data_IF_193036304982
#
_entry.id   IF_193036304982
#
_cell.length_a   1.000
_cell.length_b   1.000
_cell.length_c   1.000
_cell.angle_alpha   90.00
_cell.angle_beta   90.00
_cell.angle_gamma   90.00
#
_symmetry.space_group_name_H-M   'P 1'
#
loop_
_entity.id
_entity.type
_entity.pdbx_description
1 polymer ?
#
# COMPACT_ATOMS: atom_id res chain seq x y z
N UNK A 1 32.33 71.29 -12.87
CA UNK A 1 32.19 71.95 -11.72
C UNK A 1 31.27 71.24 -11.11
N UNK A 2 32.34 71.35 -9.80
CA UNK A 2 32.32 71.94 -8.77
C UNK A 2 31.74 70.46 -7.85
N UNK A 3 32.71 70.03 -6.88
CA UNK A 3 32.29 70.45 -5.48
C UNK A 3 31.57 70.12 -4.50
N UNK A 4 32.00 68.90 -4.04
CA UNK A 4 32.49 68.23 -2.78
C UNK A 4 32.44 69.84 -1.52
N UNK A 5 32.60 69.14 -0.14
CA UNK A 5 32.64 69.17 0.58
C UNK A 5 31.36 69.98 1.69
N UNK A 6 30.70 70.05 3.13
CA UNK A 6 31.55 69.88 4.24
C UNK A 6 30.63 69.14 5.33
N UNK A 7 31.01 67.77 6.59
CA UNK A 7 32.30 68.04 7.42
C UNK A 7 31.88 69.28 8.18
N UNK A 8 32.32 68.81 9.62
CA UNK A 8 32.45 68.84 11.06
C UNK A 8 31.66 68.16 12.12
N UNK A 9 32.40 67.20 12.49
CA UNK A 9 33.84 67.06 13.32
C UNK A 9 33.90 68.26 14.63
N UNK A 10 33.21 68.19 15.37
CA UNK A 10 33.46 67.82 17.36
C UNK A 10 32.54 67.02 18.03
N UNK A 11 33.52 66.22 19.02
CA UNK A 11 35.09 66.94 20.17
C UNK A 11 35.58 65.46 20.54
N UNK A 12 36.55 65.88 20.47
CA UNK A 12 37.57 64.82 21.59
C UNK A 12 36.82 64.49 23.21
N UNK A 13 37.67 63.67 24.03
CA UNK A 13 38.26 64.19 25.32
C UNK A 13 37.76 62.72 25.77
N UNK A 14 39.03 61.71 25.54
CA UNK A 14 39.86 61.14 26.83
C UNK A 14 39.24 60.70 27.89
N UNK A 15 39.77 59.43 27.93
CA UNK A 15 40.17 58.16 28.92
C UNK A 15 38.94 58.09 29.93
N UNK A 16 38.66 56.91 30.09
CA UNK A 16 37.67 56.73 32.01
C UNK A 16 37.50 55.46 31.46
N UNK A 17 37.97 54.42 32.37
CA UNK A 17 37.77 53.24 33.27
C UNK A 17 36.14 52.15 32.29
N UNK A 18 36.99 51.53 32.42
CA UNK A 18 35.65 50.08 32.67
C UNK A 18 34.07 49.92 32.18
N UNK A 19 34.12 49.19 31.14
CA UNK A 19 32.27 48.74 30.87
C UNK A 19 32.45 47.18 30.77
N UNK A 20 31.88 46.36 31.41
CA UNK A 20 31.87 44.93 30.92
C UNK A 20 30.66 45.16 29.88
N UNK A 21 30.97 44.59 29.00
CA UNK A 21 29.98 44.34 27.06
C UNK A 21 28.96 43.64 27.70
N UNK A 22 27.66 43.98 27.92
CA UNK A 22 26.44 43.41 28.11
C UNK A 22 26.46 42.81 26.54
N UNK A 23 26.36 41.65 26.25
CA UNK A 23 25.79 41.11 25.31
C UNK A 23 24.65 41.66 24.58
N UNK A 24 24.58 42.21 22.84
CA UNK A 24 23.54 42.38 22.61
C UNK A 24 21.98 41.32 22.62
N UNK A 25 20.71 41.91 22.44
CA UNK A 25 19.86 41.12 22.19
C UNK A 25 19.39 40.34 21.61
N UNK A 26 20.46 40.52 20.31
CA UNK A 26 20.55 38.87 19.17
C UNK A 26 21.78 38.23 19.49
N UNK A 27 22.56 38.40 20.21
CA UNK A 27 23.08 37.42 20.20
C UNK A 27 22.89 36.78 22.23
N UNK A 28 21.84 37.37 22.73
CA UNK A 28 21.47 36.63 23.57
C UNK A 28 20.19 35.55 22.81
N UNK A 29 19.51 35.67 22.35
CA UNK A 29 18.51 35.53 21.28
C UNK A 29 18.72 33.93 20.64
N UNK A 30 19.97 34.45 20.01
CA UNK A 30 20.74 32.91 19.26
C UNK A 30 21.82 31.86 20.32
N UNK A 31 22.16 32.35 21.36
CA UNK A 31 22.24 31.40 22.03
C UNK A 31 21.33 30.76 22.46
N UNK A 32 20.46 31.35 23.38
CA UNK A 32 18.73 30.69 23.70
C UNK A 32 18.48 29.79 22.72
N UNK A 33 18.67 29.59 21.40
CA UNK A 33 18.29 29.08 20.66
C UNK A 33 18.58 28.00 20.24
N UNK A 34 19.75 28.17 20.24
CA UNK A 34 20.81 26.80 20.22
C UNK A 34 21.10 26.16 21.35
N UNK A 35 20.76 26.59 22.32
CA UNK A 35 20.57 25.72 23.68
C UNK A 35 19.30 24.73 23.47
N UNK A 36 18.18 25.48 22.93
CA UNK A 36 16.87 24.93 22.90
C UNK A 36 17.08 23.26 21.90
N UNK A 37 17.43 24.01 21.09
CA UNK A 37 18.08 23.15 19.80
C UNK A 37 18.79 21.26 20.54
N UNK A 38 20.12 21.99 20.87
CA UNK A 38 20.70 21.39 21.62
C UNK A 38 20.12 19.91 22.78
N UNK A 39 19.19 20.78 23.48
CA UNK A 39 18.37 20.03 24.33
C UNK A 39 17.49 19.08 23.55
N UNK A 40 16.54 19.86 22.82
CA UNK A 40 15.77 18.81 21.42
C UNK A 40 16.58 17.59 20.80
N UNK A 41 17.96 17.65 20.43
CA UNK A 41 18.59 16.66 19.86
C UNK A 41 19.04 15.90 21.02
N UNK A 42 19.02 16.14 21.98
CA UNK A 42 19.18 14.96 23.47
C UNK A 42 18.06 14.38 23.51
N UNK A 43 17.18 14.84 23.54
CA UNK A 43 15.78 14.06 23.93
C UNK A 43 15.31 13.71 22.86
N UNK A 44 15.62 13.96 21.44
CA UNK A 44 15.01 13.30 20.52
C UNK A 44 16.10 11.86 20.04
N UNK A 45 17.76 11.80 20.96
CA UNK A 45 18.57 10.86 20.70
C UNK A 45 18.00 10.14 21.92
N UNK A 46 17.28 10.29 22.67
CA UNK A 46 16.80 9.04 23.76
C UNK A 46 15.57 8.64 23.24
N UNK A 47 14.43 9.82 22.67
CA UNK A 47 13.00 8.84 22.04
C UNK A 47 13.89 7.99 20.86
N UNK A 48 14.73 7.92 20.01
CA UNK A 48 15.32 7.10 19.00
C UNK A 48 15.63 5.61 19.29
N UNK A 49 16.22 6.02 20.44
CA UNK A 49 16.47 4.60 21.25
C UNK A 49 15.28 3.51 21.88
N UNK A 50 13.79 4.39 21.72
CA UNK A 50 12.87 3.46 22.16
C UNK A 50 11.99 3.27 21.42
N UNK A 51 12.17 3.76 19.90
CA UNK A 51 11.19 3.20 19.03
C UNK A 51 11.30 2.16 18.62
N UNK A 52 10.06 1.47 18.35
CA UNK A 52 9.65 0.56 17.97
C UNK A 52 9.69 0.59 16.22
N UNK A 53 10.66 0.02 15.01
CA UNK A 53 10.67 -0.06 14.29
C UNK A 53 10.07 -1.19 13.27
N UNK A 54 8.75 -1.98 14.08
CA UNK A 54 8.29 -2.65 13.65
C UNK A 54 6.61 -2.55 13.50
N UNK A 55 6.57 -1.43 13.98
CA UNK A 55 5.28 -0.98 14.51
C UNK A 55 4.78 -0.04 13.55
N UNK A 56 3.67 -0.38 12.38
CA UNK A 56 3.90 0.99 11.20
C UNK A 56 3.19 2.71 12.54
N UNK A 57 2.52 2.34 13.10
CA UNK A 57 2.02 3.16 13.73
C UNK A 57 3.44 4.09 14.50
N UNK A 58 4.61 3.37 15.08
CA UNK A 58 5.53 3.85 15.98
C UNK A 58 6.16 4.69 14.47
N UNK A 59 6.24 3.95 13.91
CA UNK A 59 7.35 4.38 12.43
C UNK A 59 6.94 6.14 12.08
N UNK A 60 5.54 6.23 11.83
CA UNK A 60 4.73 7.52 11.54
C UNK A 60 4.89 8.48 12.95
N UNK A 61 4.42 7.88 14.18
CA UNK A 61 5.24 8.96 15.41
C UNK A 61 6.84 9.18 14.85
N UNK A 62 7.11 8.36 14.86
CA UNK A 62 9.00 8.65 14.71
C UNK A 62 9.06 9.27 13.75
N UNK A 63 8.48 9.61 12.34
CA UNK A 63 8.51 10.30 11.66
C UNK A 63 8.57 11.99 12.00
N UNK A 64 7.23 11.96 12.58
CA UNK A 64 6.22 13.15 12.81
C UNK A 64 7.58 14.11 14.58
N UNK A 65 7.92 13.14 14.58
CA UNK A 65 9.26 13.58 15.89
C UNK A 65 10.55 14.44 14.62
N UNK A 66 10.71 13.62 13.63
CA UNK A 66 12.06 14.22 13.16
C UNK A 66 11.18 15.07 12.69
N UNK A 67 10.64 15.28 12.36
CA UNK A 67 9.69 16.57 11.48
C UNK A 67 9.92 18.17 12.51
N UNK A 68 9.04 17.71 13.73
CA UNK A 68 9.31 18.89 14.49
C UNK A 68 10.79 18.76 15.25
N UNK A 69 11.54 17.99 15.02
CA UNK A 69 12.87 18.06 15.52
C UNK A 69 13.34 18.84 14.39
N UNK A 70 13.58 18.93 13.23
CA UNK A 70 13.73 19.70 11.72
C UNK A 70 13.32 21.12 12.13
N UNK A 71 11.96 21.37 12.48
CA UNK A 71 11.48 22.71 12.34
C UNK A 71 12.44 23.75 13.74
N UNK A 72 12.91 23.00 14.34
CA UNK A 72 13.60 23.33 15.70
C UNK A 72 14.95 23.87 15.43
N UNK A 73 15.49 23.32 14.04
CA UNK A 73 16.69 23.46 14.20
C UNK A 73 17.14 24.20 12.88
N UNK A 74 16.13 24.69 12.11
CA UNK A 74 16.01 25.97 11.62
C UNK A 74 16.46 27.19 12.04
N UNK A 75 17.71 27.71 11.12
CA UNK A 75 17.76 29.02 11.87
C UNK A 75 19.03 29.03 13.09
N UNK A 76 19.44 27.63 13.23
CA UNK A 76 20.16 27.25 14.34
C UNK A 76 21.73 27.32 13.60
N UNK A 77 22.91 26.55 14.85
CA UNK A 77 24.06 26.22 14.20
C UNK A 77 24.48 24.90 13.92
N UNK A 78 23.30 24.28 14.17
CA UNK A 78 22.89 22.77 14.01
C UNK A 78 21.99 22.27 12.56
N UNK A 79 21.93 23.47 12.02
CA UNK A 79 21.25 23.18 10.55
C UNK A 79 21.76 22.21 9.68
N UNK A 80 22.99 21.55 9.52
CA UNK A 80 23.88 21.03 9.25
C UNK A 80 23.46 19.34 9.21
N UNK A 81 22.83 18.85 10.61
CA UNK A 81 22.10 17.88 10.78
C UNK A 81 20.56 17.37 10.15
N UNK A 82 20.11 18.75 9.27
CA UNK A 82 18.75 18.59 8.99
C UNK A 82 18.78 17.25 7.99
N UNK A 83 20.39 17.12 7.11
CA UNK A 83 20.55 16.50 5.68
C UNK A 83 20.26 15.06 6.80
N UNK A 84 20.72 14.60 7.76
CA UNK A 84 20.83 13.43 8.28
C UNK A 84 19.63 12.83 8.71
N UNK A 85 18.68 14.31 8.91
CA UNK A 85 17.22 13.85 9.58
C UNK A 85 16.49 13.41 8.19
N UNK A 86 17.01 14.03 7.20
CA UNK A 86 16.02 13.88 6.08
C UNK A 86 16.26 12.84 5.27
N UNK A 87 17.35 12.14 5.33
CA UNK A 87 18.15 10.93 4.76
C UNK A 87 17.19 9.41 5.66
N UNK A 88 17.15 10.09 7.79
CA UNK A 88 16.36 8.83 8.18
C UNK A 88 14.88 9.06 7.95
N UNK A 89 14.59 10.08 7.56
CA UNK A 89 12.84 10.21 7.22
C UNK A 89 12.80 9.10 6.08
N UNK A 90 13.56 9.44 4.76
CA UNK A 90 13.27 8.79 4.15
C UNK A 90 13.72 7.37 4.23
N UNK A 91 14.25 6.93 4.71
CA UNK A 91 14.62 5.58 5.12
C UNK A 91 13.00 4.92 5.85
N UNK A 92 12.58 5.45 6.95
CA UNK A 92 11.46 5.47 7.79
C UNK A 92 10.24 5.14 6.46
N UNK A 93 10.12 5.98 5.93
CA UNK A 93 9.35 6.03 4.52
C UNK A 93 9.25 4.45 3.87
N UNK A 94 10.54 4.16 3.61
CA UNK A 94 10.48 2.91 3.11
C UNK A 94 10.27 1.50 3.97
N UNK A 95 10.56 1.77 4.79
CA UNK A 95 10.63 0.57 6.24
C UNK A 95 8.70 0.62 6.63
N UNK A 96 8.34 2.50 6.48
CA UNK A 96 6.66 2.10 6.82
C UNK A 96 5.93 1.40 5.30
N UNK A 97 6.39 1.52 4.24
CA UNK A 97 5.96 1.00 3.41
C UNK A 97 5.66 -1.00 3.34
N UNK A 98 6.85 -1.66 3.92
CA UNK A 98 7.18 -2.96 4.29
C UNK A 98 6.22 -3.26 5.09
N UNK A 99 6.68 -2.60 6.28
CA UNK A 99 5.61 -2.98 7.83
C UNK A 99 4.06 -2.65 7.22
N UNK A 100 3.80 -1.68 6.81
CA UNK A 100 2.11 -1.85 6.69
C UNK A 100 1.48 -2.16 5.84
N UNK A 101 2.22 -3.31 4.67
CA UNK A 101 1.43 -4.31 3.90
C UNK A 101 0.98 -5.25 5.09
N UNK A 102 1.49 -6.14 5.62
CA UNK A 102 0.70 -7.14 6.63
C UNK A 102 -0.24 -6.62 6.90
N UNK A 103 -0.21 -5.63 7.65
CA UNK A 103 -1.83 -5.20 8.77
C UNK A 103 -2.57 -4.84 7.92
N UNK A 104 -2.34 -4.43 6.13
CA UNK A 104 -2.91 -3.80 5.22
C UNK A 104 -4.01 -5.28 4.55
N UNK A 105 -3.21 -6.42 4.36
CA UNK A 105 -3.71 -7.44 3.40
C UNK A 105 -4.64 -8.29 4.57
N UNK A 106 -3.87 -8.23 6.13
CA UNK A 106 -4.97 -8.88 7.03
C UNK A 106 -6.22 -8.40 7.08
N UNK A 107 -6.16 -6.75 6.53
CA UNK A 107 -7.75 -6.29 6.78
C UNK A 107 -8.35 -6.44 5.65
N UNK A 108 -7.49 -6.89 4.30
CA UNK A 108 -8.27 -6.88 2.82
C UNK A 108 -8.53 -8.21 2.98
N UNK A 109 -8.15 -9.35 3.54
CA UNK A 109 -8.44 -10.65 4.06
C UNK A 109 -9.51 -10.94 4.61
N UNK A 110 -9.90 -10.00 5.78
CA UNK A 110 -11.45 -10.28 6.79
C UNK A 110 -12.28 -10.00 6.11
N UNK A 111 -11.98 -8.57 5.22
CA UNK A 111 -12.98 -7.65 4.81
C UNK A 111 -13.58 -8.69 3.79
N UNK A 112 -12.62 -8.96 2.86
CA UNK A 112 -13.34 -10.25 1.42
C UNK A 112 -13.61 -11.47 2.29
N UNK A 113 -13.47 -11.88 3.40
CA UNK A 113 -14.02 -12.92 4.08
C UNK A 113 -15.60 -13.08 4.42
N UNK A 114 -15.70 -11.52 4.89
CA UNK A 114 -16.66 -10.94 5.60
C UNK A 114 -18.03 -10.50 4.36
N UNK A 115 -17.16 -9.87 3.28
CA UNK A 115 -18.13 -10.02 1.93
C UNK A 115 -19.08 -10.85 1.46
N UNK A 116 -18.13 -12.22 1.57
CA UNK A 116 -19.07 -13.66 0.55
C UNK A 116 -20.02 -13.82 1.95
N UNK A 117 -20.29 -13.12 3.14
CA UNK A 117 -21.36 -13.64 3.78
C UNK A 117 -22.48 -12.09 3.66
N UNK A 118 -22.12 -11.19 2.97
CA UNK A 118 -23.23 -10.41 2.41
C UNK A 118 -23.25 -9.15 3.59
N UNK A 119 -22.01 -9.19 4.44
CA UNK A 119 -22.39 -8.12 5.54
C UNK A 119 -21.20 -7.07 5.42
N UNK A 120 -21.84 -6.28 4.16
CA UNK A 120 -21.15 -5.05 3.63
C UNK A 120 -20.61 -4.13 4.63
N UNK A 121 -21.68 -3.85 6.13
CA UNK A 121 -21.18 -2.98 7.22
C UNK A 121 -19.91 -3.54 7.79
N UNK A 122 -20.16 -4.73 8.30
CA UNK A 122 -18.69 -5.57 8.96
C UNK A 122 -17.63 -5.54 7.67
N UNK A 123 -17.95 -5.46 6.88
CA UNK A 123 -17.06 -5.48 5.43
C UNK A 123 -15.89 -3.85 5.75
N UNK A 124 -16.80 -2.99 5.81
CA UNK A 124 -16.47 -1.49 6.00
C UNK A 124 -15.56 -1.34 7.28
N UNK A 125 -16.68 -1.94 8.56
CA UNK A 125 -16.14 -1.84 9.51
C UNK A 125 -14.10 -2.23 9.95
N UNK A 126 -14.12 -3.43 8.71
CA UNK A 126 -13.07 -4.10 9.51
C UNK A 126 -11.49 -3.17 8.57
N UNK A 127 -12.51 -2.31 7.43
CA UNK A 127 -11.01 -1.42 6.97
C UNK A 127 -10.95 0.05 7.70
N UNK A 128 -11.98 0.38 8.35
CA UNK A 128 -11.99 1.24 9.30
C UNK A 128 -11.24 1.25 10.90
N UNK A 129 -10.75 -0.12 10.79
CA UNK A 129 -9.99 -0.50 11.93
C UNK A 129 -8.38 -0.03 11.55
N UNK A 130 -8.17 0.11 10.14
CA UNK A 130 -7.11 0.65 10.03
C UNK A 130 -6.96 2.37 10.65
N UNK A 131 -5.12 2.34 10.62
CA UNK A 131 -4.76 3.59 11.18
C UNK A 131 -4.84 4.53 10.28
N UNK A 132 -5.83 5.45 10.23
CA UNK A 132 -6.00 6.80 9.04
C UNK A 132 -4.73 7.40 9.15
N UNK A 133 -3.58 7.29 9.82
CA UNK A 133 -2.20 7.58 9.49
C UNK A 133 -1.58 7.11 8.61
N UNK A 134 -2.26 5.63 8.09
CA UNK A 134 -1.68 4.83 6.94
C UNK A 134 -2.18 5.37 5.74
N UNK A 135 -2.95 6.47 5.36
CA UNK A 135 -3.47 7.22 4.44
C UNK A 135 -2.48 7.17 3.42
N UNK A 136 -1.40 7.77 3.60
CA UNK A 136 -0.04 8.13 3.19
C UNK A 136 0.48 6.98 2.50
N UNK A 137 0.71 5.89 2.77
CA UNK A 137 1.56 4.75 1.99
C UNK A 137 0.97 4.29 0.61
N UNK A 138 2.00 3.83 -0.17
CA UNK A 138 1.58 3.20 -1.55
C UNK A 138 0.70 1.78 -1.29
N UNK A 139 0.68 0.56 -0.36
CA UNK A 139 -0.44 -0.43 0.12
C UNK A 139 -1.50 0.39 0.60
N UNK A 140 -1.79 1.42 1.30
CA UNK A 140 -3.18 1.54 1.93
C UNK A 140 -4.33 2.72 0.58
N UNK A 141 -3.80 2.99 -0.92
CA UNK A 141 -4.32 3.33 -1.70
C UNK A 141 -5.29 1.63 -1.83
N UNK A 142 -4.91 0.96 -1.89
CA UNK A 142 -5.87 0.09 -2.39
C UNK A 142 -7.28 -0.30 -1.35
N UNK A 143 -7.15 0.18 0.18
CA UNK A 143 -7.81 -0.20 0.79
C UNK A 143 -8.91 1.20 1.07
N UNK A 144 -8.05 2.22 0.55
CA UNK A 144 -8.95 3.60 0.15
C UNK A 144 -10.09 3.47 -0.87
N UNK A 145 -10.19 2.31 -1.94
CA UNK A 145 -10.79 2.12 -3.26
C UNK A 145 -11.74 1.37 -2.66
N UNK A 146 -11.25 0.23 -1.61
CA UNK A 146 -12.69 -0.64 -1.24
C UNK A 146 -13.78 0.24 -0.35
N UNK A 147 -13.30 0.90 0.56
CA UNK A 147 -13.44 1.59 1.72
C UNK A 147 -14.59 2.64 0.98
N UNK A 148 -14.13 3.69 -0.10
CA UNK A 148 -15.02 4.00 -0.54
C UNK A 148 -16.07 3.49 -1.47
N UNK A 149 -16.03 2.57 -2.13
CA UNK A 149 -16.85 1.44 -2.59
C UNK A 149 -17.98 1.01 -1.47
N UNK A 150 -16.98 0.85 -0.57
CA UNK A 150 -18.40 0.09 0.83
C UNK A 150 -19.28 1.04 1.37
N UNK A 151 -18.64 2.60 1.18
CA UNK A 151 -19.27 3.79 1.98
C UNK A 151 -20.57 4.39 0.73
N UNK A 152 -20.13 4.01 -0.18
CA UNK A 152 -21.14 4.09 -1.26
C UNK A 152 -22.19 3.10 -2.09
N UNK A 153 -22.12 1.52 -1.53
CA UNK A 153 -23.00 0.62 -1.52
C UNK A 153 -24.23 1.15 -1.96
N UNK A 154 -25.19 1.81 -0.93
CA UNK A 154 -26.14 1.96 -1.58
C UNK A 154 -26.30 3.21 -3.00
N UNK A 155 -25.79 3.58 -3.49
CA UNK A 155 -25.89 4.39 -4.64
C UNK A 155 -25.94 3.34 -5.97
N UNK A 156 -25.55 1.74 -5.59
CA UNK A 156 -25.32 0.94 -6.35
C UNK A 156 -27.10 0.84 -7.17
N UNK A 157 -27.06 0.19 -8.55
CA UNK A 157 -28.28 0.32 -9.24
C UNK A 157 -29.03 -1.12 -8.60
N UNK A 158 -30.26 -1.18 -8.24
CA UNK A 158 -30.44 -2.26 -8.13
C UNK A 158 -30.15 -3.80 -8.94
N UNK A 159 -29.74 -3.58 -10.25
CA UNK A 159 -29.32 -4.78 -11.01
C UNK A 159 -28.23 -5.20 -10.33
N UNK A 160 -27.14 -3.94 -9.95
CA UNK A 160 -25.89 -4.49 -9.49
C UNK A 160 -26.15 -5.31 -7.91
N UNK A 161 -27.22 -4.76 -7.15
CA UNK A 161 -27.01 -5.30 -6.11
C UNK A 161 -27.79 -6.37 -5.61
N UNK A 162 -28.95 -7.08 -6.78
CA UNK A 162 -29.50 -8.00 -6.71
C UNK A 162 -28.16 -9.16 -7.60
N UNK A 163 -27.15 -8.49 -8.62
CA UNK A 163 -26.87 -9.69 -9.03
C UNK A 163 -25.45 -10.00 -7.81
N UNK A 164 -25.02 -8.78 -7.09
CA UNK A 164 -23.96 -9.21 -5.89
C UNK A 164 -24.57 -10.10 -4.99
N UNK A 165 -26.06 -9.95 -4.83
CA UNK A 165 -27.14 -11.09 -3.77
C UNK A 165 -26.90 -12.20 -4.36
N UNK A 166 -27.34 -12.74 -5.26
CA UNK A 166 -26.78 -13.66 -6.04
C UNK A 166 -25.87 -14.48 -6.02
N UNK A 167 -24.50 -13.72 -6.22
CA UNK A 167 -23.01 -14.20 -6.12
C UNK A 167 -22.84 -14.73 -5.09
N UNK A 168 -23.57 -14.21 -3.67
CA UNK A 168 -23.28 -13.67 -2.19
C UNK A 168 -23.97 -15.19 -2.15
N UNK A 169 -24.61 -16.00 -2.69
CA UNK A 169 -25.59 -16.94 -2.40
C UNK A 169 -24.61 -17.96 -2.86
N UNK A 170 -24.56 -18.10 -4.29
CA UNK A 170 -23.73 -18.77 -4.81
C UNK A 170 -22.33 -18.97 -4.08
N UNK A 171 -21.72 -18.05 -3.89
CA UNK A 171 -20.33 -18.70 -3.16
C UNK A 171 -20.80 -19.08 -1.26
N UNK A 172 -21.64 -18.84 -1.03
CA UNK A 172 -22.27 -19.72 0.61
C UNK A 172 -22.43 -20.74 0.19
N UNK A 173 -22.85 -21.39 -0.94
CA UNK A 173 -23.47 -22.59 -1.18
C UNK A 173 -21.72 -23.20 -2.04
N UNK A 174 -20.85 -22.63 -1.86
CA UNK A 174 -19.31 -23.19 -2.57
C UNK A 174 -20.11 -23.52 -3.78
N UNK A 175 -20.71 -22.81 -4.48
CA UNK A 175 -20.82 -22.44 -6.02
C UNK A 175 -20.36 -21.66 -6.37
N UNK A 176 -18.85 -21.77 -6.71
CA UNK A 176 -18.00 -20.32 -7.09
C UNK A 176 -18.12 -20.23 -8.55
N UNK A 177 -17.91 -21.69 -9.34
CA UNK A 177 -18.12 -21.25 -10.67
C UNK A 177 -19.77 -20.06 -11.03
N UNK A 178 -20.63 -20.54 -10.60
CA UNK A 178 -21.66 -19.64 -10.47
C UNK A 178 -21.81 -18.58 -9.78
N UNK A 179 -21.48 -18.39 -9.26
CA UNK A 179 -20.63 -17.00 -8.29
C UNK A 179 -20.28 -15.90 -9.14
N UNK A 180 -19.15 -16.93 -9.66
CA UNK A 180 -18.16 -16.15 -10.52
C UNK A 180 -18.85 -15.69 -12.12
N UNK A 181 -19.52 -16.49 -12.56
CA UNK A 181 -20.37 -16.53 -13.80
C UNK A 181 -21.55 -14.98 -13.82
N UNK A 182 -22.11 -15.03 -12.54
CA UNK A 182 -22.95 -13.88 -12.04
C UNK A 182 -22.04 -12.49 -11.93
N UNK A 183 -21.35 -12.49 -11.38
CA UNK A 183 -19.70 -11.05 -11.12
C UNK A 183 -19.61 -10.75 -12.41
N UNK A 184 -19.25 -11.75 -13.70
CA UNK A 184 -18.86 -11.72 -15.23
C UNK A 184 -19.90 -10.72 -16.08
N UNK A 185 -21.21 -11.74 -15.53
CA UNK A 185 -22.26 -10.96 -16.14
C UNK A 185 -22.38 -9.27 -15.99
N UNK A 186 -22.35 -9.51 -14.57
CA UNK A 186 -22.32 -8.15 -14.01
C UNK A 186 -21.35 -6.99 -14.48
N UNK A 187 -20.21 -7.34 -14.66
CA UNK A 187 -19.23 -6.62 -15.10
C UNK A 187 -19.57 -5.63 -16.64
N UNK A 188 -19.72 -7.02 -17.55
CA UNK A 188 -19.86 -6.50 -18.79
C UNK A 188 -21.65 -5.46 -18.86
N UNK A 189 -22.36 -5.81 -17.89
CA UNK A 189 -23.46 -4.74 -17.83
C UNK A 189 -22.79 -3.62 -17.49
N UNK A 190 -22.43 -3.62 -16.72
CA UNK A 190 -21.65 -2.05 -15.98
C UNK A 190 -20.82 -1.53 -16.92
N UNK A 191 -19.72 -2.39 -18.23
CA UNK A 191 -18.93 -1.71 -18.93
C UNK A 191 -19.82 -1.46 -20.61
N UNK A 192 -20.86 -2.03 -20.51
CA UNK A 192 -21.68 -1.26 -21.51
C UNK A 192 -21.78 -0.12 -21.69
N UNK A 193 -22.42 -0.20 -20.10
CA UNK A 193 -23.03 1.40 -19.90
C UNK A 193 -21.98 2.54 -19.79
N UNK A 194 -21.34 2.14 -19.62
CA UNK A 194 -20.01 2.89 -19.54
C UNK A 194 -19.68 3.33 -21.04
N UNK A 195 -19.35 2.35 -21.65
CA UNK A 195 -19.05 2.50 -23.38
C UNK A 195 -20.25 3.20 -23.92
N UNK A 196 -21.32 3.49 -23.15
CA UNK A 196 -22.42 3.96 -24.18
C UNK A 196 -22.62 5.38 -23.86
N UNK A 197 -21.70 5.74 -23.10
CA UNK A 197 -21.58 7.23 -22.19
C UNK A 197 -20.33 7.96 -22.67
N UNK A 198 -19.51 7.26 -23.41
CA UNK A 198 -17.79 7.74 -23.43
C UNK A 198 -17.94 7.87 -24.99
N UNK A 199 -18.66 7.96 -25.84
CA UNK A 199 -18.65 8.72 -27.51
C UNK A 199 -19.10 10.46 -27.53
N UNK A 200 -19.90 10.94 -26.57
CA UNK A 200 -20.48 11.98 -26.85
C UNK A 200 -19.40 13.11 -25.79
N UNK A 201 -18.61 12.91 -25.00
CA UNK A 201 -17.55 13.85 -24.00
C UNK A 201 -16.46 13.65 -23.95
N UNK A 202 -15.93 13.08 -24.79
CA UNK A 202 -14.01 13.32 -24.46
C UNK A 202 -13.37 13.82 -24.01
N UNK A 203 -13.42 15.34 -24.38
CA UNK A 203 -12.81 16.15 -24.48
C UNK A 203 -12.31 17.40 -22.72
N UNK A 204 -13.24 16.72 -22.12
CA UNK A 204 -13.10 17.15 -20.49
C UNK A 204 -13.57 16.44 -19.07
N UNK A 205 -12.70 15.28 -18.44
CA UNK A 205 -13.03 13.94 -17.98
C UNK A 205 -12.95 15.15 -16.44
N UNK A 206 -13.63 15.72 -15.76
CA UNK A 206 -13.68 15.98 -14.68
C UNK A 206 -13.84 15.00 -13.74
N UNK A 207 -13.48 15.75 -12.54
CA UNK A 207 -13.51 14.77 -11.38
C UNK A 207 -15.10 14.60 -11.08
N UNK A 208 -15.95 14.93 -11.36
CA UNK A 208 -17.22 14.27 -11.26
C UNK A 208 -17.67 13.28 -12.49
N UNK A 209 -16.48 12.84 -12.94
CA UNK A 209 -16.94 11.42 -13.64
C UNK A 209 -16.28 10.29 -12.82
N UNK A 210 -15.82 10.54 -11.57
CA UNK A 210 -15.25 9.25 -10.80
C UNK A 210 -16.78 9.36 -9.82
N UNK A 211 -17.99 10.55 -9.94
CA UNK A 211 -18.90 10.22 -8.55
C UNK A 211 -19.95 8.75 -9.82
N UNK A 212 -19.72 8.93 -10.69
CA UNK A 212 -21.13 8.49 -11.60
C UNK A 212 -21.73 7.03 -11.14
N UNK A 213 -22.58 6.36 -10.96
CA UNK A 213 -23.32 5.27 -10.07
C UNK A 213 -22.60 3.47 -10.71
N UNK A 214 -22.22 3.82 -12.05
CA UNK A 214 -21.80 2.62 -12.24
C UNK A 214 -20.08 2.42 -12.74
N UNK A 215 -19.48 3.44 -11.95
CA UNK A 215 -18.06 3.35 -11.70
C UNK A 215 -17.96 2.47 -10.34
N UNK A 216 -18.83 3.18 -9.11
CA UNK A 216 -19.20 2.41 -8.01
C UNK A 216 -19.47 1.30 -8.27
N UNK A 217 -20.40 1.14 -9.12
CA UNK A 217 -20.52 -0.78 -9.58
C UNK A 217 -19.88 -1.54 -10.26
N UNK A 218 -18.91 -1.34 -11.28
CA UNK A 218 -17.87 -2.09 -11.89
C UNK A 218 -16.85 -2.30 -10.74
N UNK A 219 -16.41 -1.15 -9.91
CA UNK A 219 -15.51 -1.44 -7.96
C UNK A 219 -15.57 -2.44 -7.71
N UNK A 220 -17.48 -2.24 -7.55
CA UNK A 220 -18.05 -3.36 -5.83
C UNK A 220 -17.96 -4.85 -6.64
N UNK A 221 -18.54 -4.82 -8.10
CA UNK A 221 -18.31 -6.16 -8.77
C UNK A 221 -16.91 -6.24 -8.75
N UNK A 222 -16.16 -5.52 -9.35
CA UNK A 222 -14.77 -6.37 -9.26
C UNK A 222 -14.36 -6.53 -7.71
N UNK A 223 -14.71 -5.88 -6.59
CA UNK A 223 -14.29 -6.41 -5.28
C UNK A 223 -14.65 -8.04 -4.96
N UNK A 224 -16.29 -7.87 -5.33
CA UNK A 224 -16.27 -9.08 -4.39
C UNK A 224 -16.54 -10.61 -5.60
N UNK A 225 -15.41 -10.01 -6.87
CA UNK A 225 -15.10 -11.23 -7.90
C UNK A 225 -13.77 -11.61 -7.24
N UNK A 226 -13.28 -11.04 -6.87
CA UNK A 226 -12.24 -11.17 -6.02
C UNK A 226 -11.96 -11.79 -4.60
N UNK A 227 -13.20 -11.42 -3.60
CA UNK A 227 -13.46 -12.01 -2.57
C UNK A 227 -13.44 -13.25 -2.84
N UNK A 228 -14.95 -13.84 -3.69
CA UNK A 228 -15.26 -15.29 -4.24
C UNK A 228 -13.76 -15.80 -4.30
N UNK A 229 -12.76 -15.36 -5.27
CA UNK A 229 -11.66 -16.06 -6.03
C UNK A 229 -11.07 -16.38 -4.78
N UNK A 230 -10.86 -15.28 -3.73
CA UNK A 230 -10.06 -15.37 -2.52
C UNK A 230 -10.47 -17.02 -1.37
N UNK A 231 -12.03 -16.75 -1.47
CA UNK A 231 -12.54 -18.00 -0.56
C UNK A 231 -12.07 -19.80 -1.33
N UNK A 232 -12.78 -19.28 -3.14
CA UNK A 232 -12.34 -20.18 -3.52
C UNK A 232 -10.79 -20.92 -3.81
N UNK A 233 -9.78 -20.32 -3.57
CA UNK A 233 -8.48 -20.68 -3.50
C UNK A 233 -8.08 -20.73 -2.11
N UNK A 234 -8.71 -20.01 -1.17
CA UNK A 234 -8.27 -20.94 0.37
C UNK A 234 -8.91 -22.25 0.40
N UNK A 235 -10.03 -22.19 -0.40
CA UNK A 235 -10.57 -23.88 0.26
C UNK A 235 -9.89 -24.77 -0.77
N UNK A 236 -9.37 -24.28 -1.94
CA UNK A 236 -8.34 -25.53 -2.46
C UNK A 236 -7.11 -25.54 -2.23
N UNK A 237 -7.08 -24.50 -1.55
CA UNK A 237 -5.07 -24.89 -1.18
C UNK A 237 -4.69 -25.14 0.25
N UNK A 238 -6.33 -25.35 1.18
CA UNK A 238 -6.41 -25.86 2.20
C UNK A 238 -7.01 -27.34 2.24
N UNK A 239 -7.75 -28.09 1.15
CA UNK A 239 -7.75 -28.89 0.75
C UNK A 239 -6.18 -29.84 0.05
N UNK A 240 -5.69 -28.76 -0.28
CA UNK A 240 -4.13 -29.31 -0.96
C UNK A 240 -4.59 -29.93 -2.15
N UNK A 241 -5.48 -29.25 -2.77
CA UNK A 241 -5.90 -29.64 -4.15
C UNK A 241 -5.32 -28.32 -5.04
N UNK A 242 -3.68 -28.77 -4.78
CA UNK A 242 -2.88 -27.39 -5.61
C UNK A 242 -2.82 -27.38 -7.08
N UNK A 243 -3.44 -28.38 -7.84
CA UNK A 243 -3.84 -28.68 -9.08
C UNK A 243 -4.76 -27.87 -9.87
N UNK A 244 -5.49 -28.21 -9.11
CA UNK A 244 -7.04 -27.25 -9.28
C UNK A 244 -7.03 -26.04 -9.03
N UNK A 245 -6.33 -25.60 -7.90
CA UNK A 245 -5.84 -24.21 -7.67
C UNK A 245 -5.31 -23.61 -8.96
N UNK A 246 -4.06 -24.01 -9.47
CA UNK A 246 -3.39 -23.66 -10.53
C UNK A 246 -4.24 -23.69 -11.87
N UNK A 247 -4.92 -24.81 -12.50
CA UNK A 247 -5.83 -24.71 -13.52
C UNK A 247 -6.86 -23.51 -13.09
N UNK A 248 -7.70 -23.41 -12.34
CA UNK A 248 -8.28 -22.21 -11.83
C UNK A 248 -7.70 -20.97 -11.69
N UNK A 249 -6.79 -20.73 -11.70
CA UNK A 249 -5.70 -18.99 -11.77
C UNK A 249 -5.29 -19.06 -13.71
N UNK A 250 -5.23 -20.32 -14.29
CA UNK A 250 -4.98 -20.43 -15.93
C UNK A 250 -6.36 -20.15 -16.18
N UNK A 251 -7.40 -20.54 -16.07
CA UNK A 251 -9.21 -19.98 -16.86
C UNK A 251 -9.39 -18.92 -16.20
N UNK A 252 -9.08 -18.43 -15.42
CA UNK A 252 -9.47 -16.57 -14.77
C UNK A 252 -8.44 -16.05 -15.97
N UNK A 253 -7.26 -16.28 -15.50
CA UNK A 253 -6.44 -15.09 -16.21
C UNK A 253 -6.47 -15.31 -17.98
N UNK A 254 -7.45 -15.96 -18.40
CA UNK A 254 -8.06 -16.19 -19.64
C UNK A 254 -9.33 -15.39 -19.76
N UNK A 255 -9.76 -14.75 -18.97
CA UNK A 255 -11.23 -13.91 -19.28
C UNK A 255 -10.87 -12.52 -19.30
N UNK A 256 -10.53 -12.00 -20.63
CA UNK A 256 -9.93 -10.71 -20.55
C UNK A 256 -10.74 -9.93 -20.06
N UNK A 257 -11.92 -9.78 -19.44
CA UNK A 257 -12.53 -8.50 -18.75
C UNK A 257 -12.24 -8.17 -17.49
N UNK A 258 -11.63 -9.34 -16.84
CA UNK A 258 -11.24 -9.34 -15.69
C UNK A 258 -9.39 -9.32 -15.62
N UNK A 259 -9.05 -9.77 -16.67
CA UNK A 259 -7.52 -9.50 -16.29
C UNK A 259 -6.74 -8.81 -15.89
N UNK A 260 -7.16 -6.94 -16.10
CA UNK A 260 -5.70 -5.98 -15.70
C UNK A 260 -6.32 -5.67 -14.38
N UNK A 261 -7.33 -6.38 -13.74
CA UNK A 261 -8.13 -6.10 -12.25
C UNK A 261 -7.63 -7.34 -11.18
N UNK A 262 -7.88 -8.55 -11.93
CA UNK A 262 -7.17 -9.53 -11.16
C UNK A 262 -6.43 -10.32 -11.52
N UNK A 263 -5.47 -9.79 -12.10
CA UNK A 263 -3.87 -10.36 -12.81
C UNK A 263 -2.75 -10.33 -11.03
N UNK A 264 -2.68 -9.69 -10.81
CA UNK A 264 -1.79 -9.27 -9.93
C UNK A 264 -2.45 -10.63 -8.57
N UNK A 265 -3.35 -10.35 -8.41
CA UNK A 265 -4.44 -10.95 -7.13
C UNK A 265 -4.29 -12.81 -7.87
N UNK A 266 -4.47 -13.00 -8.42
CA UNK A 266 -4.22 -14.19 -9.41
C UNK A 266 -3.19 -14.55 -9.41
N UNK A 267 -2.04 -14.01 -9.63
CA UNK A 267 -0.45 -14.15 -9.59
C UNK A 267 -0.15 -14.37 -8.19
N UNK A 268 -0.31 -14.32 -7.38
CA UNK A 268 -0.30 -14.29 -5.82
C UNK A 268 -0.98 -15.41 -5.56
N UNK A 269 -1.94 -16.07 -5.70
CA UNK A 269 -2.58 -16.92 -5.34
C UNK A 269 -1.86 -18.21 -6.41
N UNK A 270 -1.50 -18.14 -7.61
CA UNK A 270 -0.78 -19.16 -8.52
C UNK A 270 0.61 -19.12 -7.75
N UNK A 271 1.58 -18.26 -7.63
CA UNK A 271 2.87 -18.44 -6.55
C UNK A 271 2.73 -19.26 -5.33
N UNK A 272 1.15 -18.82 -4.66
CA UNK A 272 1.29 -19.59 -3.30
C UNK A 272 0.79 -21.23 -3.74
N UNK A 273 -0.01 -21.45 -4.54
CA UNK A 273 -0.27 -22.86 -4.48
C UNK A 273 0.51 -23.81 -5.37
N UNK A 274 1.74 -22.87 -6.29
CA UNK A 274 3.21 -23.43 -6.48
C UNK A 274 4.17 -23.57 -5.60
N UNK A 275 4.31 -22.96 -4.44
CA UNK A 275 5.23 -22.86 -3.72
C UNK A 275 4.99 -24.17 -2.58
N UNK A 276 3.42 -24.69 -2.15
CA UNK A 276 2.74 -25.38 -1.34
C UNK A 276 3.05 -26.55 -2.08
N UNK A 277 2.55 -26.69 -3.21
CA UNK A 277 2.98 -27.82 -4.31
C UNK A 277 4.55 -28.77 -3.91
N UNK A 278 5.33 -27.39 -4.19
CA UNK A 278 7.01 -27.78 -4.56
C UNK A 278 7.29 -28.04 -3.24
N UNK A 279 7.08 -27.98 -2.13
CA UNK A 279 7.41 -27.72 -0.69
C UNK A 279 6.77 -29.71 -0.34
N UNK A 280 5.65 -30.02 -1.23
CA UNK A 280 5.04 -31.21 -0.75
C UNK A 280 5.64 -32.31 -1.56
N UNK A 281 5.96 -32.23 -2.79
CA UNK A 281 7.27 -32.88 -3.69
C UNK A 281 8.64 -32.66 -3.29
N UNK A 282 9.53 -31.86 -2.81
CA UNK A 282 10.52 -31.82 -1.78
C UNK A 282 10.42 -32.79 -1.28
N UNK A 283 9.77 -32.37 -0.26
CA UNK A 283 9.16 -33.14 0.79
C UNK A 283 9.01 -34.71 0.99
N UNK A 284 8.31 -35.15 -0.14
CA UNK A 284 7.92 -36.34 -0.85
C UNK A 284 9.65 -37.52 -1.68
N UNK A 285 10.59 -36.12 -1.87
CA UNK A 285 11.53 -36.48 -2.53
C UNK A 285 11.62 -36.58 -3.82
N UNK A 286 10.50 -35.97 -4.23
CA UNK A 286 10.16 -36.21 -6.16
C UNK A 286 10.57 -35.33 -6.49
N UNK A 287 11.84 -35.15 -6.78
CA UNK A 287 12.48 -33.76 -7.50
C UNK A 287 12.07 -33.39 -8.82
N UNK A 288 12.41 -34.66 -9.36
CA UNK A 288 12.07 -34.76 -11.23
C UNK A 288 10.39 -34.32 -11.29
N UNK A 289 9.58 -34.43 -10.91
CA UNK A 289 7.88 -34.19 -10.95
C UNK A 289 8.30 -32.84 -10.16
N UNK A 290 9.20 -32.50 -9.37
CA UNK A 290 8.68 -30.69 -9.17
C UNK A 290 9.20 -30.12 -10.42
N UNK A 291 10.41 -30.40 -10.64
CA UNK A 291 10.91 -29.70 -11.98
C UNK A 291 10.26 -29.66 -13.17
N UNK A 292 9.56 -31.20 -13.24
CA UNK A 292 8.35 -30.79 -14.65
C UNK A 292 7.47 -30.64 -14.47
N UNK A 293 7.05 -30.40 -12.84
CA UNK A 293 6.15 -28.81 -13.07
C UNK A 293 5.92 -27.45 -13.12
N UNK A 294 6.91 -27.50 -12.51
CA UNK A 294 7.99 -25.86 -12.75
C UNK A 294 7.74 -25.33 -14.37
N UNK A 295 8.54 -26.65 -15.19
CA UNK A 295 8.45 -26.26 -16.92
C UNK A 295 7.44 -26.53 -17.32
N UNK A 296 6.13 -27.18 -16.97
CA UNK A 296 4.91 -26.92 -17.51
C UNK A 296 4.16 -25.75 -17.25
N UNK A 297 4.59 -24.70 -16.16
CA UNK A 297 4.46 -23.97 -15.61
C UNK A 297 4.73 -22.69 -16.46
N UNK A 298 6.28 -22.72 -16.45
CA UNK A 298 7.18 -21.45 -17.32
C UNK A 298 6.27 -21.94 -18.94
N UNK A 299 6.30 -22.70 -19.11
CA UNK A 299 5.82 -22.89 -20.48
C UNK A 299 4.33 -22.27 -20.87
N UNK A 300 3.59 -21.80 -19.90
CA UNK A 300 2.45 -21.82 -20.04
C UNK A 300 2.43 -20.16 -19.89
N UNK A 301 2.00 -19.29 -21.57
CA UNK A 301 1.75 -17.99 -21.08
C UNK A 301 1.04 -16.99 -20.00
N UNK A 302 -0.07 -17.64 -19.17
CA UNK A 302 -0.66 -16.92 -18.26
C UNK A 302 0.35 -16.80 -17.13
N UNK A 303 1.51 -17.73 -16.68
CA UNK A 303 2.10 -17.19 -15.90
C UNK A 303 3.55 -16.83 -16.58
N UNK A 304 3.44 -15.84 -17.20
CA UNK A 304 4.58 -14.73 -17.75
C UNK A 304 4.47 -14.03 -16.53
N UNK A 305 3.67 -13.52 -16.04
CA UNK A 305 3.85 -12.52 -14.67
C UNK A 305 4.68 -13.02 -13.70
N UNK A 306 4.78 -14.25 -13.25
CA UNK A 306 5.44 -14.83 -11.86
C UNK A 306 6.71 -15.99 -12.80
N UNK A 307 7.46 -15.86 -13.88
CA UNK A 307 8.66 -16.38 -14.22
C UNK A 307 9.63 -16.53 -13.51
N UNK A 308 9.68 -15.04 -12.79
CA UNK A 308 11.46 -15.25 -11.85
C UNK A 308 11.03 -15.98 -10.77
N UNK A 309 9.63 -15.98 -9.72
CA UNK A 309 8.93 -17.21 -9.02
C UNK A 309 9.13 -18.31 -9.24
N UNK A 310 9.04 -18.95 -10.68
CA UNK A 310 9.06 -20.06 -11.08
C UNK A 310 10.70 -19.98 -11.40
N UNK A 311 11.33 -19.33 -11.36
CA UNK A 311 12.86 -19.80 -11.39
C UNK A 311 13.71 -20.12 -9.87
N UNK A 312 13.25 -19.19 -9.02
CA UNK A 312 13.41 -19.18 -7.63
C UNK A 312 12.92 -20.73 -7.34
N UNK A 313 11.91 -21.38 -7.49
CA UNK A 313 11.51 -22.55 -6.99
C UNK A 313 12.23 -23.27 -7.90
N UNK A 314 12.86 -23.57 -9.28
CA UNK A 314 13.53 -24.45 -9.39
C UNK A 314 14.87 -24.12 -9.09
N UNK A 315 15.59 -23.26 -8.49
CA UNK A 315 16.62 -23.02 -7.79
C UNK A 315 17.00 -24.27 -6.80
N UNK A 316 15.60 -23.71 -5.82
CA UNK A 316 15.52 -24.39 -4.45
C UNK A 316 15.25 -25.81 -4.81
N UNK A 317 14.73 -26.76 -5.48
CA UNK A 317 14.62 -27.87 -5.93
C UNK A 317 15.97 -28.33 -6.41
N UNK A 318 16.88 -28.19 -7.15
CA UNK A 318 18.01 -28.39 -7.72
C UNK A 318 19.32 -28.50 -6.23
N UNK A 319 19.00 -26.84 -5.51
CA UNK A 319 19.95 -27.46 -4.62
C UNK A 319 19.80 -28.59 -3.47
N UNK A 320 18.29 -28.64 -3.54
CA UNK A 320 17.73 -29.88 -2.39
C UNK A 320 18.24 -31.26 -2.97
N UNK A 321 17.79 -31.04 -4.39
CA UNK A 321 18.68 -32.49 -4.88
C UNK A 321 20.10 -33.13 -4.72
N UNK A 322 20.74 -31.88 -4.94
CA UNK A 322 22.42 -31.95 -4.84
C UNK A 322 22.98 -32.10 -3.45
N UNK A 323 21.76 -32.04 -2.44
CA UNK A 323 22.87 -32.70 -1.18
C UNK A 323 22.25 -33.57 -0.78
N UNK A 324 21.83 -34.50 -1.21
CA UNK A 324 21.71 -35.81 -1.25
C UNK A 324 22.71 -36.83 -2.15
#
# INVERSE_FOLDING_TARGET
MKWFCFIILAVMVVVGCGKTAQPTEEEVTGERLDAEAEKALKEFAEYEKSVDTTNPTKIMEYIREIEKLREKLVGTQYVGKIGDLDSKRAKLINMLDEVADEPIQKALQNMRAILIRGDYGAALNELNKLPSELEKTAPYSEVLKYKEVLENRDKLPDETKNALQEAVKFANESNFNNAFQTLVRAINVCKDRHHSIGEEETDKASAEEKQKPWVWSLRMVVTMAVAVLDREMSDLTESGDFDKAINRCTELLGISELKDSIEAFINSWAVTAMNRKIERLISAGQFEQALQFLQGMRANEAFSGITGNIERCEARVREKAGRR
#
